data_IF_789891592675
#
_entry.id   IF_789891592675
#
_cell.length_a   1.000
_cell.length_b   1.000
_cell.length_c   1.000
_cell.angle_alpha   90.00
_cell.angle_beta   90.00
_cell.angle_gamma   90.00
#
_symmetry.space_group_name_H-M   'P 1'
#
loop_
_entity.id
_entity.type
_entity.pdbx_description
1 polymer ?
#
# COMPACT_ATOMS: atom_id res chain seq x y z
N UNK A 1 -10.92 10.73 -30.84
CA UNK A 1 -11.13 10.18 -29.98
C UNK A 1 -10.35 9.02 -30.46
N UNK A 2 -9.46 8.47 -29.24
CA UNK A 2 -8.50 7.74 -29.77
C UNK A 2 -9.05 6.25 -29.76
N UNK A 3 -8.57 5.41 -30.06
CA UNK A 3 -9.32 3.85 -30.00
C UNK A 3 -8.75 3.22 -28.25
N UNK A 4 -7.77 3.77 -27.89
CA UNK A 4 -7.43 3.40 -26.40
C UNK A 4 -8.23 4.24 -25.36
N UNK A 5 -8.85 5.08 -25.92
CA UNK A 5 -10.11 6.16 -25.36
C UNK A 5 -11.64 5.24 -25.62
N UNK A 6 -11.81 4.71 -26.55
CA UNK A 6 -12.92 4.25 -27.02
C UNK A 6 -12.84 2.94 -26.10
N UNK A 7 -11.83 2.23 -25.94
CA UNK A 7 -11.61 0.88 -25.21
C UNK A 7 -11.79 1.31 -23.71
N UNK A 8 -11.23 2.48 -22.94
CA UNK A 8 -11.56 2.98 -22.00
C UNK A 8 -13.10 3.37 -21.34
N UNK A 9 -13.46 3.91 -22.55
CA UNK A 9 -15.06 4.50 -22.03
C UNK A 9 -16.12 3.29 -22.49
N UNK A 10 -16.14 2.18 -23.33
CA UNK A 10 -16.70 1.10 -23.45
C UNK A 10 -16.53 0.39 -22.25
N UNK A 11 -15.92 -0.12 -22.02
CA UNK A 11 -15.91 -0.70 -20.71
C UNK A 11 -16.03 -0.26 -19.28
N UNK A 12 -16.08 0.92 -19.15
CA UNK A 12 -15.96 1.59 -18.08
C UNK A 12 -17.90 1.86 -18.35
N UNK A 13 -18.81 2.07 -19.16
CA UNK A 13 -20.21 1.57 -19.55
C UNK A 13 -20.61 0.34 -19.36
N UNK A 14 -19.68 -0.16 -19.18
CA UNK A 14 -20.38 -1.96 -18.91
C UNK A 14 -20.51 -1.84 -17.33
N UNK A 15 -19.10 -1.20 -17.04
CA UNK A 15 -19.23 -1.60 -15.51
C UNK A 15 -20.58 -0.52 -14.93
N UNK A 16 -20.25 0.70 -15.88
CA UNK A 16 -21.90 1.74 -14.85
C UNK A 16 -23.03 1.15 -15.39
N UNK A 17 -23.41 0.85 -16.41
CA UNK A 17 -24.89 -0.49 -16.57
C UNK A 17 -24.91 -1.83 -15.79
N UNK A 18 -24.04 -2.16 -15.49
CA UNK A 18 -24.17 -3.05 -13.74
C UNK A 18 -24.25 -2.34 -12.66
N UNK A 19 -23.87 -0.98 -12.64
CA UNK A 19 -24.49 -0.75 -11.66
C UNK A 19 -25.62 0.17 -11.62
N UNK A 20 -26.09 0.54 -12.77
CA UNK A 20 -27.00 1.16 -12.91
C UNK A 20 -28.96 -0.14 -13.09
N UNK A 21 -28.21 -1.67 -13.10
CA UNK A 21 -29.42 -2.47 -12.98
C UNK A 21 -29.52 -2.68 -12.00
N UNK A 22 -28.15 -3.61 -11.24
CA UNK A 22 -28.91 -4.13 -9.86
C UNK A 22 -28.36 -3.57 -8.85
N UNK A 23 -29.43 -3.39 -7.48
CA UNK A 23 -29.85 -2.76 -6.61
C UNK A 23 -29.08 -3.45 -5.20
N UNK A 24 -28.62 -3.01 -4.29
CA UNK A 24 -28.04 -3.44 -2.79
C UNK A 24 -28.14 -5.26 -2.35
N UNK A 25 -29.78 -5.64 -3.30
CA UNK A 25 -30.17 -6.89 -3.07
C UNK A 25 -29.29 -7.77 -3.88
N UNK A 26 -28.93 -7.81 -4.49
CA UNK A 26 -27.72 -8.13 -5.25
C UNK A 26 -26.11 -7.98 -5.69
N UNK A 27 -25.98 -7.36 -4.88
CA UNK A 27 -24.66 -7.01 -4.91
C UNK A 27 -23.67 -7.99 -4.90
N UNK A 28 -23.98 -8.92 -4.24
CA UNK A 28 -23.08 -10.27 -5.26
C UNK A 28 -22.87 -10.63 -6.47
N UNK A 29 -23.82 -10.65 -7.34
CA UNK A 29 -24.37 -10.75 -8.57
C UNK A 29 -23.43 -9.17 -9.24
N UNK A 30 -23.77 -8.10 -9.06
CA UNK A 30 -23.23 -7.15 -9.06
C UNK A 30 -21.81 -7.00 -9.35
N UNK A 31 -21.17 -7.57 -7.93
CA UNK A 31 -19.68 -7.04 -7.94
C UNK A 31 -18.96 -8.59 -8.78
N UNK A 32 -19.31 -9.36 -8.77
CA UNK A 32 -19.07 -10.80 -9.73
C UNK A 32 -19.10 -10.28 -11.61
N UNK A 33 -19.84 -9.15 -11.96
CA UNK A 33 -19.92 -8.59 -13.69
C UNK A 33 -19.22 -8.20 -13.65
N UNK A 34 -19.23 -7.02 -12.43
CA UNK A 34 -17.83 -5.52 -12.54
C UNK A 34 -16.30 -6.17 -12.67
N UNK A 35 -16.29 -7.00 -11.22
CA UNK A 35 -14.94 -8.18 -11.53
C UNK A 35 -14.38 -8.31 -12.73
N UNK A 36 -15.07 -9.09 -13.81
CA UNK A 36 -14.76 -9.76 -15.06
C UNK A 36 -14.57 -8.06 -16.07
N UNK A 37 -14.42 -7.17 -15.59
CA UNK A 37 -14.19 -6.01 -16.56
C UNK A 37 -13.39 -5.10 -15.56
N UNK A 38 -12.99 -5.39 -14.82
CA UNK A 38 -11.79 -4.57 -14.38
C UNK A 38 -10.44 -4.26 -14.49
N UNK A 39 -9.95 -5.71 -14.68
CA UNK A 39 -8.92 -6.16 -14.99
C UNK A 39 -8.45 -5.58 -16.55
N UNK A 40 -9.17 -5.55 -17.81
CA UNK A 40 -9.25 -4.95 -18.87
C UNK A 40 -8.88 -3.16 -18.48
N UNK A 41 -10.10 -2.91 -17.83
CA UNK A 41 -10.25 -1.27 -17.48
C UNK A 41 -8.61 -0.63 -17.12
N UNK A 42 -8.29 -0.90 -16.40
CA UNK A 42 -7.05 -1.14 -15.73
C UNK A 42 -5.89 -1.16 -16.69
N UNK A 43 -5.97 -2.65 -17.78
CA UNK A 43 -4.93 -2.31 -18.62
C UNK A 43 -4.72 -1.01 -19.73
N UNK A 44 -6.13 -1.25 -20.10
CA UNK A 44 -6.56 -0.04 -20.79
C UNK A 44 -5.99 1.21 -20.45
N UNK A 45 -5.95 1.69 -19.02
CA UNK A 45 -5.63 2.99 -18.80
C UNK A 45 -3.94 2.89 -18.67
N UNK A 46 -3.65 1.54 -18.51
CA UNK A 46 -1.68 1.38 -18.42
C UNK A 46 -1.41 1.75 -19.69
N UNK A 47 -1.82 1.26 -20.93
CA UNK A 47 -1.77 1.63 -22.24
C UNK A 47 -1.76 2.57 -22.88
N UNK A 48 -2.63 3.85 -22.12
CA UNK A 48 -3.10 5.32 -22.30
C UNK A 48 -2.44 6.06 -21.86
N UNK A 49 -1.73 5.58 -20.30
CA UNK A 49 -0.41 6.08 -19.72
C UNK A 49 0.80 6.40 -20.36
N UNK A 50 0.88 5.13 -21.01
CA UNK A 50 2.45 4.67 -21.74
C UNK A 50 2.00 5.60 -23.03
N UNK A 51 1.39 5.46 -24.17
CA UNK A 51 1.29 5.62 -25.18
C UNK A 51 1.32 7.41 -25.16
N UNK A 52 1.02 7.76 -24.74
CA UNK A 52 1.33 9.80 -24.51
C UNK A 52 0.72 9.85 -25.40
N UNK A 53 -0.61 9.73 -26.05
CA UNK A 53 -1.36 11.00 -27.06
C UNK A 53 -1.50 9.49 -28.14
N UNK A 54 -0.20 9.09 -28.27
CA UNK A 54 -0.35 8.06 -29.73
C UNK A 54 -1.75 7.02 -29.82
N UNK A 55 -2.47 6.89 -30.75
CA UNK A 55 -3.24 6.57 -31.25
C UNK A 55 -2.70 4.61 -31.50
N UNK A 56 -3.15 4.23 -30.61
CA UNK A 56 -2.57 2.74 -30.24
C UNK A 56 -4.10 1.75 -30.60
N UNK A 57 -3.19 0.48 -31.07
CA UNK A 57 -3.86 -0.48 -31.01
C UNK A 57 -4.36 -1.37 -29.03
N UNK A 58 -5.47 -1.16 -28.48
CA UNK A 58 -6.01 -1.39 -27.39
C UNK A 58 -5.48 -3.21 -27.43
N UNK A 59 -5.37 -3.54 -27.66
CA UNK A 59 -5.78 -5.38 -28.37
C UNK A 59 -3.67 -5.55 -27.97
N UNK A 60 -3.36 -4.37 -28.52
CA UNK A 60 -1.51 -4.92 -28.45
C UNK A 60 -0.82 -6.00 -27.27
N UNK A 61 -1.07 -7.24 -27.40
CA UNK A 61 -0.18 -7.75 -26.52
C UNK A 61 1.31 -7.22 -25.83
N UNK A 62 2.22 -7.19 -26.61
CA UNK A 62 3.78 -6.50 -26.59
C UNK A 62 3.27 -4.80 -25.91
N UNK A 63 2.39 -4.11 -26.45
CA UNK A 63 2.46 -2.46 -25.93
C UNK A 63 2.00 -3.08 -24.56
N UNK A 64 0.85 -3.87 -23.91
CA UNK A 64 0.72 -4.02 -22.80
C UNK A 64 1.54 -4.47 -21.96
N UNK A 65 2.33 -5.62 -22.45
CA UNK A 65 3.31 -5.74 -21.41
C UNK A 65 4.51 -4.93 -21.33
N UNK A 66 4.39 -3.88 -22.29
CA UNK A 66 5.55 -2.80 -21.94
C UNK A 66 4.51 -1.63 -21.12
N UNK A 67 3.55 -1.28 -21.17
CA UNK A 67 2.37 -0.65 -20.46
C UNK A 67 2.79 -0.79 -18.95
N UNK A 68 2.21 -2.23 -18.71
CA UNK A 68 2.48 -2.48 -17.24
C UNK A 68 4.07 -2.67 -16.65
N UNK A 69 4.94 -3.03 -17.62
CA UNK A 69 5.92 -2.63 -16.94
C UNK A 69 7.21 -1.15 -16.60
N UNK A 70 6.24 -0.18 -17.50
CA UNK A 70 6.33 1.14 -17.48
C UNK A 70 5.88 2.13 -15.87
N UNK A 71 4.98 1.56 -15.87
CA UNK A 71 4.03 1.90 -14.66
C UNK A 71 4.33 1.84 -13.30
N UNK A 72 5.07 0.47 -13.29
CA UNK A 72 6.52 0.02 -12.15
C UNK A 72 7.10 1.31 -11.84
N UNK A 73 7.79 1.42 -13.00
CA UNK A 73 9.13 3.26 -12.52
C UNK A 73 8.17 4.16 -12.60
N UNK A 74 6.92 4.41 -12.96
CA UNK A 74 6.48 5.81 -12.32
C UNK A 74 5.41 6.11 -11.30
N UNK A 75 5.96 6.69 -10.39
CA UNK A 75 5.32 7.25 -9.06
C UNK A 75 3.75 7.62 -8.70
N UNK A 76 3.23 8.32 -10.06
CA UNK A 76 2.01 9.04 -9.94
C UNK A 76 1.35 7.51 -10.38
N UNK A 77 1.81 6.19 -11.34
CA UNK A 77 0.76 5.64 -11.73
C UNK A 77 0.79 4.53 -10.46
N UNK A 78 1.70 4.38 -9.26
CA UNK A 78 1.79 3.47 -8.58
C UNK A 78 1.02 2.98 -8.13
N UNK A 79 -0.40 3.59 -7.82
CA UNK A 79 -1.81 2.86 -7.86
C UNK A 79 -2.24 2.31 -8.55
N UNK A 80 -2.25 2.72 -9.57
CA UNK A 80 -3.01 1.48 -10.81
C UNK A 80 -1.78 0.35 -10.86
N UNK A 81 -0.56 0.16 -10.74
CA UNK A 81 0.56 -0.83 -10.71
C UNK A 81 -0.09 -1.33 -9.37
N UNK A 82 -0.16 -1.15 -8.35
CA UNK A 82 -0.84 -2.03 -6.82
C UNK A 82 -1.78 -2.70 -7.58
N UNK A 83 -3.20 -1.91 -7.91
CA UNK A 83 -3.99 -2.34 -8.34
C UNK A 83 -4.25 -4.08 -9.20
N UNK A 84 -3.62 -3.47 -10.77
CA UNK A 84 -3.34 -4.36 -11.02
C UNK A 84 -2.59 -5.88 -10.78
N UNK A 85 -1.29 -5.85 -10.04
CA UNK A 85 -0.68 -6.81 -8.62
C UNK A 85 -1.93 -7.72 -8.07
N UNK A 86 -3.12 -6.46 -7.66
CA UNK A 86 -4.07 -7.10 -6.76
C UNK A 86 -4.93 -8.11 -7.55
N UNK A 87 -5.32 -7.56 -8.67
CA UNK A 87 -6.35 -8.29 -9.57
C UNK A 87 -5.46 -9.29 -10.34
N UNK A 88 -4.60 -9.59 -10.55
CA UNK A 88 -3.27 -10.61 -10.77
C UNK A 88 -3.75 -11.88 -9.65
N UNK A 89 -3.87 -11.46 -8.48
CA UNK A 89 -3.52 -12.72 -7.41
C UNK A 89 -4.83 -13.29 -6.93
N UNK A 90 -5.91 -12.37 -7.70
CA UNK A 90 -7.28 -12.41 -7.19
C UNK A 90 -8.59 -13.37 -8.08
N UNK A 91 -7.80 -13.27 -9.46
CA UNK A 91 -8.89 -13.87 -10.46
C UNK A 91 -7.93 -15.27 -10.99
N UNK A 92 -6.70 -15.28 -10.41
CA UNK A 92 -5.64 -16.66 -11.61
C UNK A 92 -6.27 -17.68 -11.25
N UNK A 93 -7.11 -18.02 -9.95
CA UNK A 93 -7.11 -19.55 -9.86
C UNK A 93 -9.01 -20.00 -9.42
N UNK A 94 -10.31 -19.51 -9.44
CA UNK A 94 -11.35 -19.75 -8.99
C UNK A 94 -12.62 -18.78 -10.07
N UNK A 95 -13.31 -18.65 -9.99
CA UNK A 95 -14.20 -17.89 -10.72
C UNK A 95 -14.38 -17.59 -9.03
N UNK A 96 -14.50 -16.79 -8.27
CA UNK A 96 -14.82 -16.17 -7.41
C UNK A 96 -16.11 -16.24 -7.24
N UNK A 97 -16.54 -16.94 -5.82
CA UNK A 97 -18.20 -16.79 -5.98
C UNK A 97 -18.97 -15.33 -5.53
N UNK A 98 -20.25 -15.49 -5.00
CA UNK A 98 -20.97 -13.79 -5.17
C UNK A 98 -20.12 -13.18 -3.94
N UNK A 99 -20.02 -14.16 -2.64
CA UNK A 99 -19.95 -13.70 -1.36
C UNK A 99 -18.67 -12.85 -1.75
N UNK A 100 -17.30 -13.58 -2.26
CA UNK A 100 -15.67 -13.57 -2.71
C UNK A 100 -15.81 -11.70 -3.30
N UNK A 101 -16.98 -12.33 -4.46
CA UNK A 101 -16.90 -10.85 -5.60
C UNK A 101 -16.89 -9.43 -4.46
N UNK A 102 -18.07 -9.81 -3.70
CA UNK A 102 -18.46 -8.87 -2.98
C UNK A 102 -17.63 -8.09 -1.94
N UNK A 103 -16.71 -9.24 -1.68
CA UNK A 103 -15.93 -8.56 0.06
C UNK A 103 -14.54 -7.62 -1.42
N UNK A 104 -14.19 -8.56 -2.72
CA UNK A 104 -13.14 -8.16 -3.66
C UNK A 104 -13.25 -6.93 -3.97
N UNK A 105 -14.63 -6.37 -4.38
CA UNK A 105 -15.14 -5.45 -4.81
C UNK A 105 -15.20 -4.46 -3.64
N UNK A 106 -15.63 -4.54 -2.62
CA UNK A 106 -15.49 -3.28 -1.52
C UNK A 106 -14.06 -2.63 -1.32
N UNK A 107 -12.54 -3.83 -1.19
CA UNK A 107 -11.41 -3.16 -1.36
C UNK A 107 -11.39 -2.74 -2.59
N UNK A 108 -11.90 -3.12 -3.98
CA UNK A 108 -11.43 -2.19 -5.30
C UNK A 108 -11.83 -1.27 -5.42
N UNK A 109 -13.10 -0.58 -5.00
CA UNK A 109 -14.05 0.58 -4.95
C UNK A 109 -12.90 1.69 -5.02
N UNK A 110 -11.89 1.47 -4.01
CA UNK A 110 -10.86 3.18 -3.85
C UNK A 110 -9.77 2.76 -5.00
N UNK A 111 -9.75 1.68 -5.64
CA UNK A 111 -9.04 1.87 -6.43
C UNK A 111 -9.46 2.43 -7.77
N UNK A 112 -10.96 1.90 -7.81
CA UNK A 112 -11.59 2.51 -9.10
C UNK A 112 -11.90 4.05 -9.03
N UNK A 113 -12.25 4.13 -7.78
CA UNK A 113 -12.52 5.70 -7.66
C UNK A 113 -11.12 6.84 -8.31
N UNK A 114 -9.92 6.31 -7.81
CA UNK A 114 -8.37 6.64 -7.86
C UNK A 114 -8.41 6.63 -9.38
N UNK A 115 -8.72 5.58 -9.88
CA UNK A 115 -8.77 5.55 -11.15
C UNK A 115 -9.54 6.70 -12.56
N UNK A 116 -10.69 6.60 -11.83
CA UNK A 116 -11.39 7.99 -12.18
C UNK A 116 -11.04 9.52 -11.96
N UNK A 117 -10.43 9.58 -10.84
CA UNK A 117 -10.06 10.77 -10.58
C UNK A 117 -8.43 11.13 -11.71
N UNK A 118 -8.09 9.69 -11.50
CA UNK A 118 -6.63 9.99 -12.50
C UNK A 118 -6.68 10.21 -14.11
N UNK A 119 -8.00 9.57 -14.30
CA UNK A 119 -8.39 9.60 -15.92
C UNK A 119 -8.94 11.16 -16.36
N UNK A 120 -9.41 11.97 -15.06
CA UNK A 120 -10.15 12.98 -15.46
C UNK A 120 -9.38 14.27 -15.50
N UNK A 121 -8.24 13.93 -13.94
CA UNK A 121 -7.22 14.91 -13.89
C UNK A 121 -5.76 15.02 -14.88
N UNK A 122 -5.73 13.94 -15.74
CA UNK A 122 -4.40 13.77 -16.39
C UNK A 122 -5.14 13.88 -18.28
N UNK A 123 -6.20 13.20 -18.66
CA UNK A 123 -6.85 13.26 -19.63
C UNK A 123 -8.24 13.68 -19.76
N UNK A 124 -8.63 14.13 -18.85
CA UNK A 124 -9.97 15.23 -19.13
C UNK A 124 -10.90 13.59 -19.32
N UNK A 125 -10.81 12.72 -18.77
CA UNK A 125 -11.54 11.70 -19.40
C UNK A 125 -12.39 11.57 -18.16
N UNK A 126 -13.91 11.71 -18.76
CA UNK A 126 -14.92 11.10 -17.34
C UNK A 126 -15.32 9.80 -17.41
N UNK A 127 -15.36 9.26 -16.47
CA UNK A 127 -15.64 7.70 -16.53
C UNK A 127 -16.04 7.11 -15.24
N UNK A 128 -16.94 6.02 -15.30
CA UNK A 128 -17.53 5.36 -13.99
C UNK A 128 -18.19 6.53 -13.13
N UNK A 129 -19.11 6.96 -14.19
CA UNK A 129 -20.43 8.40 -13.78
C UNK A 129 -20.85 7.67 -12.09
N UNK A 130 -21.22 7.03 -12.16
CA UNK A 130 -22.49 6.08 -11.22
C UNK A 130 -21.43 5.29 -10.56
N UNK A 131 -20.20 5.94 -10.41
CA UNK A 131 -19.63 4.88 -9.28
C UNK A 131 -20.04 4.33 -7.88
N UNK A 132 -20.48 6.01 -7.44
CA UNK A 132 -21.08 6.76 -6.09
C UNK A 132 -22.27 5.18 -5.91
N UNK A 133 -23.00 5.18 -7.04
CA UNK A 133 -24.57 4.12 -6.72
C UNK A 133 -24.02 2.97 -6.30
N UNK A 134 -22.66 2.53 -6.07
CA UNK A 134 -22.48 1.36 -5.73
C UNK A 134 -22.75 0.93 -4.49
N UNK A 135 -23.64 -0.33 -3.90
CA UNK A 135 -23.75 0.06 -2.71
C UNK A 135 -22.50 -0.19 -1.67
N UNK A 136 -21.47 0.38 -0.88
CA UNK A 136 -20.84 0.24 -0.32
C UNK A 136 -21.47 -0.08 1.35
N UNK A 137 -22.07 0.33 1.67
CA UNK A 137 -22.94 0.48 3.15
C UNK A 137 -23.91 1.41 3.42
N UNK A 138 -25.64 1.03 3.77
CA UNK A 138 -26.83 0.98 4.32
C UNK A 138 -26.74 2.42 5.13
N UNK A 139 -26.15 2.92 6.06
CA UNK A 139 -26.32 3.42 7.19
C UNK A 139 -25.63 5.20 6.88
N UNK A 140 -27.25 5.60 6.86
CA UNK A 140 -27.29 7.07 6.39
C UNK A 140 -26.91 7.95 7.94
N UNK A 141 -26.96 7.28 8.85
CA UNK A 141 -26.53 8.39 10.12
C UNK A 141 -24.65 8.73 10.23
N UNK A 142 -24.35 7.49 9.41
CA UNK A 142 -22.56 7.81 9.35
C UNK A 142 -22.73 8.91 7.70
N UNK A 143 -23.20 8.78 7.06
CA UNK A 143 -23.01 9.91 6.26
C UNK A 143 -22.82 11.40 6.95
N UNK A 144 -23.70 11.58 7.73
CA UNK A 144 -23.78 13.45 7.84
C UNK A 144 -22.34 13.49 9.04
N UNK A 145 -21.92 12.20 9.94
CA UNK A 145 -21.01 12.36 10.28
C UNK A 145 -19.47 12.80 9.67
N UNK A 146 -19.10 11.66 8.48
CA UNK A 146 -18.05 11.65 7.48
C UNK A 146 -17.89 13.09 6.78
N UNK A 147 -19.46 13.42 6.56
CA UNK A 147 -19.53 15.38 5.77
C UNK A 147 -18.99 15.57 6.40
N UNK A 148 -19.10 16.46 7.92
CA UNK A 148 -18.79 17.42 8.89
C UNK A 148 -17.03 16.64 9.52
N UNK A 149 -16.69 15.90 9.26
CA UNK A 149 -15.30 15.53 9.06
C UNK A 149 -14.71 16.27 7.72
N UNK A 150 -14.71 15.58 6.88
CA UNK A 150 -14.17 16.26 5.09
C UNK A 150 -14.26 17.95 5.31
N UNK A 151 -15.97 18.29 5.96
CA UNK A 151 -15.38 19.43 6.27
C UNK A 151 -14.53 20.25 6.82
N UNK A 152 -13.81 19.70 8.03
CA UNK A 152 -12.89 20.25 8.96
C UNK A 152 -11.40 19.97 8.13
N UNK A 153 -11.36 18.93 7.17
CA UNK A 153 -10.09 18.30 6.64
C UNK A 153 -9.49 19.62 5.70
N UNK A 154 -10.67 19.77 4.88
CA UNK A 154 -10.35 20.86 4.03
C UNK A 154 -10.73 22.23 4.43
N UNK A 155 -11.33 22.78 5.58
CA UNK A 155 -11.15 23.71 6.24
C UNK A 155 -11.01 23.93 8.01
N UNK A 156 -10.25 23.28 8.65
CA UNK A 156 -9.62 23.71 9.85
C UNK A 156 -10.98 24.94 10.65
N UNK A 157 -11.52 24.64 11.74
CA UNK A 157 -12.21 25.48 12.27
C UNK A 157 -11.65 26.74 12.86
N UNK A 158 -11.96 28.03 13.71
CA UNK A 158 -11.12 28.79 14.29
C UNK A 158 -11.13 28.34 15.81
N UNK A 159 -11.44 27.05 16.29
CA UNK A 159 -10.92 26.50 17.34
C UNK A 159 -10.03 25.29 17.07
N UNK A 160 -9.80 24.60 16.01
CA UNK A 160 -8.11 24.05 15.75
C UNK A 160 -7.28 24.54 16.31
N UNK A 161 -6.19 23.63 16.83
CA UNK A 161 -5.30 23.86 17.59
C UNK A 161 -3.75 22.42 17.16
N UNK A 162 -2.68 23.00 16.91
CA UNK A 162 -2.06 21.45 17.03
C UNK A 162 -1.78 21.02 18.09
N UNK A 163 -1.60 19.15 17.74
CA UNK A 163 -1.08 18.50 19.06
C UNK A 163 0.30 18.29 19.04
N UNK A 164 0.82 17.99 20.52
CA UNK A 164 2.01 17.51 20.00
C UNK A 164 1.68 16.12 20.19
N UNK A 165 2.23 15.29 18.73
CA UNK A 165 2.51 13.99 18.75
C UNK A 165 3.64 13.90 18.13
N UNK A 166 4.77 13.60 18.74
CA UNK A 166 6.07 13.51 18.45
C UNK A 166 6.75 12.29 18.44
N UNK A 167 6.29 11.20 19.09
CA UNK A 167 6.36 9.76 18.91
C UNK A 167 6.17 9.18 17.63
N UNK A 168 6.70 7.73 17.32
CA UNK A 168 6.46 7.28 16.25
C UNK A 168 5.20 6.58 16.40
N UNK A 169 4.38 5.79 15.54
CA UNK A 169 3.35 5.02 15.55
C UNK A 169 2.86 4.33 14.75
N UNK A 170 2.36 3.07 14.99
CA UNK A 170 2.11 2.21 13.73
C UNK A 170 0.37 2.58 13.70
N UNK A 171 0.51 1.93 12.40
CA UNK A 171 -1.04 2.02 11.92
C UNK A 171 -1.99 0.93 12.24
N UNK A 172 -2.91 0.63 13.06
CA UNK A 172 -3.50 -0.52 12.69
C UNK A 172 -4.43 -0.56 11.58
N UNK A 173 -5.27 0.28 11.30
CA UNK A 173 -6.39 -0.16 10.28
C UNK A 173 -6.02 1.37 9.63
N UNK A 174 -6.35 1.70 8.51
CA UNK A 174 -7.03 2.86 7.23
C UNK A 174 -8.36 2.02 7.11
N UNK A 175 -9.24 3.05 6.85
CA UNK A 175 -10.93 2.89 6.40
C UNK A 175 -10.96 4.09 5.75
N UNK A 176 -11.28 3.71 4.28
CA UNK A 176 -11.20 4.67 3.40
C UNK A 176 -12.87 5.12 3.48
N UNK A 177 -13.20 6.99 3.25
CA UNK A 177 -14.61 7.22 3.18
C UNK A 177 -14.76 7.79 2.02
N UNK A 178 -15.91 8.28 1.49
CA UNK A 178 -16.01 9.05 0.36
C UNK A 178 -17.11 10.15 0.42
N UNK A 179 -16.82 11.25 0.17
CA UNK A 179 -17.47 12.49 0.14
C UNK A 179 -17.44 13.49 -1.53
N UNK A 180 -17.91 14.04 -1.80
CA UNK A 180 -18.25 15.48 -2.86
C UNK A 180 -16.94 14.58 -3.86
N UNK A 181 -16.71 13.71 -4.44
CA UNK A 181 -15.91 12.78 -5.42
C UNK A 181 -14.36 12.87 -4.73
N UNK A 182 -14.43 12.65 -3.45
CA UNK A 182 -13.06 12.84 -2.95
C UNK A 182 -12.60 11.76 -1.72
N UNK A 183 -11.46 11.17 -1.32
CA UNK A 183 -11.58 9.85 -1.10
C UNK A 183 -10.82 10.26 0.80
N UNK A 184 -11.43 10.28 1.70
CA UNK A 184 -10.55 10.73 3.05
C UNK A 184 -10.40 9.20 3.43
N UNK A 185 -9.61 9.52 4.61
CA UNK A 185 -9.57 8.07 5.65
C UNK A 185 -9.59 8.33 7.17
N UNK A 186 -10.09 7.64 7.92
CA UNK A 186 -9.95 6.94 9.06
C UNK A 186 -8.80 6.00 9.46
N UNK A 187 -7.95 6.97 10.62
CA UNK A 187 -6.77 6.06 10.70
C UNK A 187 -6.99 6.01 12.25
N UNK A 188 -6.85 4.33 12.09
CA UNK A 188 -6.80 3.87 14.03
C UNK A 188 -5.12 3.96 13.72
N UNK A 189 -4.44 4.53 14.78
CA UNK A 189 -2.86 3.94 15.57
C UNK A 189 -2.63 3.86 16.62
N UNK A 190 -1.58 3.17 17.24
CA UNK A 190 -0.87 3.05 18.72
C UNK A 190 0.39 3.52 18.56
N UNK A 191 1.00 3.90 19.74
CA UNK A 191 2.64 4.41 19.96
C UNK A 191 3.38 3.54 19.02
N UNK A 192 4.67 3.29 18.27
CA UNK A 192 5.13 2.49 18.53
C UNK A 192 6.25 2.23 19.84
N UNK A 193 5.63 1.28 20.61
CA UNK A 193 6.25 0.79 21.90
C UNK A 193 5.95 -0.36 22.10
N UNK A 194 6.69 -0.99 23.27
CA UNK A 194 6.95 -2.71 23.24
C UNK A 194 5.69 -3.02 23.60
N UNK A 195 5.03 -1.85 24.59
CA UNK A 195 4.03 -2.54 25.64
C UNK A 195 2.21 -1.86 25.12
N UNK A 196 2.05 -1.97 24.24
CA UNK A 196 1.06 -1.05 23.54
C UNK A 196 -0.58 -2.33 23.93
N UNK A 197 -1.60 -1.32 24.77
CA UNK A 197 -2.98 -2.03 24.71
C UNK A 197 -3.50 -1.66 23.32
N UNK A 198 -5.20 -2.72 23.76
CA UNK A 198 -5.73 -2.32 22.94
C UNK A 198 -6.69 -0.69 23.14
N UNK A 199 -6.50 -0.33 24.41
CA UNK A 199 -7.15 0.53 24.92
C UNK A 199 -5.91 1.60 24.13
N UNK A 200 -4.97 1.95 23.57
CA UNK A 200 -3.89 2.82 23.32
C UNK A 200 -4.47 3.50 22.08
N UNK A 201 -5.66 2.82 21.57
CA UNK A 201 -5.85 3.35 20.18
C UNK A 201 -6.33 4.75 19.63
N UNK A 202 -5.50 5.10 18.86
CA UNK A 202 -5.92 7.21 18.48
C UNK A 202 -6.60 6.89 17.11
N UNK A 203 -7.87 7.30 17.14
CA UNK A 203 -8.39 7.41 15.72
C UNK A 203 -8.38 9.35 15.24
N UNK A 204 -8.04 9.14 14.17
CA UNK A 204 -7.83 10.36 13.53
C UNK A 204 -7.97 10.17 11.87
N UNK A 205 -8.14 11.69 11.61
CA UNK A 205 -8.95 11.64 10.00
C UNK A 205 -7.84 12.55 8.94
N UNK A 206 -7.88 11.97 7.76
CA UNK A 206 -7.56 12.69 6.61
C UNK A 206 -7.52 12.52 5.64
N UNK A 207 -7.27 13.37 4.41
CA UNK A 207 -6.98 13.23 3.19
C UNK A 207 -5.63 12.42 2.59
N UNK A 208 -5.13 12.31 3.32
CA UNK A 208 -3.54 11.90 3.14
C UNK A 208 -3.35 10.38 2.85
N UNK A 209 -3.23 9.67 1.88
CA UNK A 209 -3.25 8.36 1.97
C UNK A 209 -1.73 8.13 2.91
N UNK A 210 -2.18 6.81 3.29
CA UNK A 210 -0.99 6.60 4.88
C UNK A 210 -0.38 5.11 4.01
N UNK A 211 0.78 4.94 4.38
CA UNK A 211 1.54 4.03 4.01
C UNK A 211 1.07 3.30 5.60
N UNK A 212 1.00 1.93 5.95
CA UNK A 212 0.60 1.20 7.19
C UNK A 212 1.51 0.32 7.33
N UNK A 213 2.53 0.17 6.81
CA UNK A 213 2.79 -1.08 7.29
C UNK A 213 4.67 -0.55 7.42
N UNK A 214 5.40 0.86 7.95
CA UNK A 214 6.09 0.97 8.87
C UNK A 214 5.50 1.94 9.87
N UNK A 215 6.84 1.84 10.74
CA UNK A 215 6.43 2.68 11.29
C UNK A 215 6.66 4.91 11.35
N UNK A 216 5.73 5.70 11.53
CA UNK A 216 5.47 6.99 10.65
C UNK A 216 5.38 7.89 12.42
N UNK A 217 5.39 9.18 11.52
CA UNK A 217 5.15 10.57 12.24
C UNK A 217 4.41 10.89 11.81
N UNK A 218 3.26 11.70 12.51
CA UNK A 218 2.16 12.70 12.29
C UNK A 218 2.09 13.81 12.91
N UNK A 219 1.88 14.81 11.64
CA UNK A 219 1.77 16.35 12.30
C UNK A 219 -0.06 15.83 12.34
N UNK A 220 -0.50 16.47 13.73
CA UNK A 220 -2.26 16.66 13.99
C UNK A 220 -2.50 17.79 14.71
N UNK A 221 -3.75 18.11 14.11
CA UNK A 221 -4.08 19.13 15.31
C UNK A 221 -5.75 18.30 15.82
N UNK A 222 -6.52 19.11 16.23
CA UNK A 222 -7.53 18.63 17.22
C UNK A 222 -8.40 20.12 16.60
N UNK A 223 -10.14 19.67 16.51
CA UNK A 223 -10.44 20.56 15.77
C UNK A 223 -12.36 19.76 16.09
N UNK A 224 -13.26 20.34 16.41
CA UNK A 224 -14.47 20.35 16.99
C UNK A 224 -15.55 20.16 15.28
N UNK A 225 -16.56 19.00 15.74
CA UNK A 225 -17.69 19.24 14.80
C UNK A 225 -18.84 19.18 15.56
N UNK A 226 -19.89 19.72 14.49
CA UNK A 226 -21.38 19.24 15.48
C UNK A 226 -22.45 18.57 15.26
N UNK A 227 -22.69 17.37 15.76
CA UNK A 227 -23.73 16.44 15.21
C UNK A 227 -24.55 15.77 16.52
N UNK A 228 -25.79 15.87 15.78
CA UNK A 228 -26.86 15.54 16.84
C UNK A 228 -26.70 16.25 18.20
N UNK A 229 -26.82 17.83 17.84
CA UNK A 229 -27.11 18.94 18.87
C UNK A 229 -25.97 19.02 20.00
N UNK A 230 -24.71 17.92 19.95
CA UNK A 230 -23.20 18.15 20.54
C UNK A 230 -21.84 18.07 19.47
N UNK A 231 -20.85 18.75 20.37
CA UNK A 231 -20.02 18.96 19.85
C UNK A 231 -18.89 17.86 19.89
N UNK A 232 -18.50 17.29 19.26
CA UNK A 232 -17.30 16.23 19.52
C UNK A 232 -16.39 16.73 18.68
N UNK A 233 -14.83 16.32 19.49
CA UNK A 233 -13.48 16.37 19.19
C UNK A 233 -12.98 15.52 18.22
N UNK A 234 -13.00 15.76 17.42
CA UNK A 234 -11.54 15.09 16.01
C UNK A 234 -10.33 15.61 16.07
N UNK A 235 -9.80 14.36 15.84
CA UNK A 235 -7.99 14.79 15.54
C UNK A 235 -7.91 14.61 13.77
N UNK A 236 -7.45 15.50 13.45
CA UNK A 236 -6.78 15.37 11.69
C UNK A 236 -5.61 15.25 11.51
N UNK A 237 -5.40 14.75 10.51
CA UNK A 237 -3.86 14.63 10.27
C UNK A 237 -3.58 15.39 8.98
N UNK A 238 -2.24 16.37 9.30
CA UNK A 238 -2.61 17.04 7.66
C UNK A 238 -1.08 16.73 7.53
N UNK A 239 -0.39 15.89 8.18
CA UNK A 239 0.72 15.19 7.49
C UNK A 239 1.63 14.28 8.00
N UNK A 240 2.44 13.55 7.65
CA UNK A 240 2.72 11.90 7.92
C UNK A 240 4.08 12.26 7.21
N UNK A 241 5.17 11.65 7.84
CA UNK A 241 6.07 10.69 7.42
C UNK A 241 6.72 9.21 7.78
N UNK A 242 6.94 8.47 7.13
CA UNK A 242 7.10 7.30 6.82
C UNK A 242 8.73 7.06 8.28
N UNK A 243 9.10 6.90 9.54
CA UNK A 243 10.12 6.91 10.28
C UNK A 243 10.04 5.33 11.19
N UNK A 244 10.99 4.57 10.55
CA UNK A 244 11.79 3.31 10.58
C UNK A 244 12.50 3.90 11.95
N UNK A 245 12.44 3.17 13.14
CA UNK A 245 12.85 3.19 14.21
C UNK A 245 15.10 2.85 13.97
N UNK A 246 15.86 4.02 14.16
CA UNK A 246 16.94 3.04 14.24
C UNK A 246 17.42 1.28 15.30
N UNK A 247 16.79 0.98 15.47
CA UNK A 247 17.11 0.29 16.70
C UNK A 247 16.41 -1.34 15.54
N UNK A 248 15.45 -1.33 14.31
CA UNK A 248 14.83 -2.26 13.62
C UNK A 248 16.04 -2.05 12.56
N UNK A 249 16.73 -0.81 11.97
CA UNK A 249 17.60 -0.79 11.17
C UNK A 249 18.86 -1.94 11.75
N UNK A 250 19.33 -1.50 13.21
CA UNK A 250 20.24 -2.20 13.53
C UNK A 250 20.37 -3.58 14.21
N UNK A 251 19.09 -4.27 14.41
CA UNK A 251 18.72 -5.42 14.50
C UNK A 251 18.16 -6.34 13.24
N UNK A 252 17.71 -5.57 12.38
CA UNK A 252 18.08 -6.09 11.23
C UNK A 252 19.58 -6.43 10.08
N UNK A 253 20.20 -5.78 10.72
CA UNK A 253 21.95 -5.57 10.60
C UNK A 253 22.37 -6.99 11.18
N UNK A 254 22.03 -7.50 11.81
CA UNK A 254 22.16 -8.84 12.95
C UNK A 254 22.25 -9.86 12.14
N UNK A 255 21.52 -9.83 11.15
CA UNK A 255 20.74 -11.22 10.50
C UNK A 255 22.17 -11.20 9.50
N UNK A 256 22.90 -10.36 9.11
CA UNK A 256 24.10 -10.44 8.53
C UNK A 256 25.26 -10.51 8.89
N UNK A 257 25.74 -10.42 9.98
CA UNK A 257 26.92 -10.23 10.64
C UNK A 257 26.75 -9.39 12.27
N UNK A 258 27.94 -8.44 12.37
CA UNK A 258 27.82 -7.93 13.49
C UNK A 258 26.83 -6.41 13.35
N UNK A 259 26.52 -6.21 14.79
CA UNK A 259 25.31 -5.17 15.02
C UNK A 259 25.96 -3.65 14.40
N UNK A 260 25.56 -2.76 13.71
CA UNK A 260 25.60 -1.68 12.79
C UNK A 260 24.62 -1.02 13.85
N UNK A 261 25.43 0.61 13.64
CA UNK A 261 24.39 1.24 14.41
C UNK A 261 24.38 2.04 13.31
N UNK A 262 22.79 2.74 13.50
CA UNK A 262 22.02 3.53 12.35
C UNK A 262 21.83 4.73 13.43
N UNK A 263 21.66 5.70 12.50
CA UNK A 263 21.38 7.43 12.84
C UNK A 263 20.12 7.70 11.98
N UNK A 264 19.52 8.35 13.12
CA UNK A 264 17.94 9.18 11.86
C UNK A 264 18.80 10.50 12.02
N UNK A 265 20.22 10.73 12.12
CA UNK A 265 20.38 12.38 12.08
C UNK A 265 20.92 11.98 10.15
N UNK A 266 21.21 10.79 9.80
CA UNK A 266 22.13 10.75 8.82
C UNK A 266 20.93 11.11 7.64
N UNK A 267 21.60 12.13 6.25
CA UNK A 267 21.59 12.29 5.56
C UNK A 267 20.97 11.31 4.62
N UNK A 268 21.42 9.95 4.44
CA UNK A 268 21.27 8.33 3.84
C UNK A 268 19.43 8.42 4.70
N UNK A 269 19.39 8.23 6.18
CA UNK A 269 17.60 7.64 6.64
C UNK A 269 16.61 8.72 6.19
N UNK A 270 17.18 10.00 6.63
CA UNK A 270 16.24 11.16 5.99
C UNK A 270 15.89 11.08 4.96
N UNK A 271 16.58 10.95 3.68
CA UNK A 271 15.90 11.01 2.51
C UNK A 271 15.54 10.13 2.29
N UNK A 272 15.95 8.55 2.55
CA UNK A 272 14.89 7.66 2.44
C UNK A 272 13.72 7.17 3.03
N UNK A 273 13.61 7.75 4.31
CA UNK A 273 12.88 7.81 4.79
C UNK A 273 11.56 8.70 3.93
N UNK A 274 12.11 10.34 3.48
CA UNK A 274 11.50 11.25 2.56
C UNK A 274 10.84 10.45 1.54
N UNK A 275 11.56 9.48 0.39
CA UNK A 275 11.94 8.53 -0.35
C UNK A 275 10.53 7.40 -0.16
N UNK A 276 10.70 6.78 0.94
CA UNK A 276 9.20 6.23 1.81
C UNK A 276 8.06 6.80 1.56
N UNK A 277 8.29 7.93 2.31
CA UNK A 277 6.60 8.86 2.13
C UNK A 277 6.37 8.97 0.98
N UNK A 278 6.73 9.92 0.11
CA UNK A 278 6.25 10.53 -1.09
C UNK A 278 6.00 9.33 -2.46
N UNK A 279 7.24 8.63 -2.43
CA UNK A 279 6.87 7.20 -3.40
C UNK A 279 6.05 5.94 -3.23
N UNK A 280 5.86 6.37 -1.77
CA UNK A 280 4.83 4.61 -0.91
C UNK A 280 5.55 3.81 -1.83
N UNK A 281 6.94 3.72 -1.37
CA UNK A 281 7.34 2.54 -2.09
C UNK A 281 7.90 1.89 -1.14
N UNK A 282 7.35 0.85 -0.67
CA UNK A 282 7.85 -0.31 0.61
C UNK A 282 9.21 -0.77 0.24
N UNK A 283 10.43 -0.80 1.44
CA UNK A 283 11.25 -1.07 1.43
C UNK A 283 12.32 -2.64 0.47
N UNK A 284 10.74 -4.18 0.41
CA UNK A 284 11.00 -5.16 -0.27
C UNK A 284 10.60 -5.23 -1.57
N UNK A 285 9.92 -3.68 -2.01
CA UNK A 285 9.99 -3.56 -3.66
C UNK A 285 11.05 -3.04 -4.08
N UNK A 286 11.55 -1.78 -3.62
CA UNK A 286 12.85 -1.42 -3.77
C UNK A 286 13.66 -2.24 -3.95
N UNK A 287 14.42 -3.26 -2.81
CA UNK A 287 15.21 -3.91 -2.95
C UNK A 287 14.87 -5.25 -4.30
N UNK A 288 13.70 -5.51 -4.23
CA UNK A 288 13.55 -6.28 -5.65
C UNK A 288 13.04 -5.72 -6.79
N UNK A 289 13.45 -4.29 -7.25
CA UNK A 289 13.58 -3.71 -8.52
C UNK A 289 14.06 -4.09 -9.42
N UNK A 290 14.01 -3.48 -10.92
CA UNK A 290 15.68 -3.58 -11.35
C UNK A 290 17.00 -2.74 -11.40
N UNK A 291 17.92 -3.34 -11.85
CA UNK A 291 19.22 -3.27 -11.36
C UNK A 291 19.51 -1.37 -11.55
N UNK A 292 19.06 -0.98 -12.78
CA UNK A 292 19.46 0.18 -13.02
C UNK A 292 18.70 1.14 -12.35
N UNK A 293 17.38 0.83 -11.62
CA UNK A 293 16.03 1.59 -11.47
C UNK A 293 16.49 1.85 -9.83
N UNK A 294 17.03 0.28 -9.22
CA UNK A 294 17.81 0.38 -7.29
C UNK A 294 19.12 1.44 -7.71
N UNK A 295 19.84 1.28 -8.13
CA UNK A 295 20.89 2.36 -8.84
C UNK A 295 20.92 3.63 -8.90
N UNK A 296 19.30 4.50 -9.71
CA UNK A 296 19.13 5.17 -9.80
C UNK A 296 18.52 5.74 -8.48
N UNK A 297 17.77 5.32 -7.78
CA UNK A 297 17.56 5.41 -6.38
C UNK A 297 18.34 5.77 -5.40
N UNK A 298 19.25 4.62 -5.08
CA UNK A 298 20.71 4.79 -4.55
C UNK A 298 21.42 5.78 -4.79
N UNK A 299 21.42 5.98 -6.16
CA UNK A 299 22.36 7.60 -6.03
C UNK A 299 21.70 8.96 -5.20
N UNK A 300 20.36 9.01 -5.86
CA UNK A 300 19.57 9.91 -5.29
C UNK A 300 19.89 9.94 -3.84
N UNK A 301 19.33 9.19 -2.88
CA UNK A 301 19.44 8.75 -1.48
C UNK A 301 20.45 9.07 -1.40
N UNK A 302 21.59 8.63 -1.74
CA UNK A 302 23.00 8.67 -0.93
C UNK A 302 24.39 9.73 -1.63
N UNK A 303 23.56 10.85 -2.66
CA UNK A 303 24.21 11.81 -3.56
C UNK A 303 25.23 12.60 -2.41
N UNK A 304 24.68 13.19 -1.15
CA UNK A 304 25.07 13.85 -0.18
C UNK A 304 25.38 13.07 1.02
N UNK A 305 25.46 11.90 1.23
CA UNK A 305 25.32 10.83 2.63
C UNK A 305 26.61 10.67 2.53
N UNK A 306 27.55 11.12 3.90
CA UNK A 306 28.64 10.67 4.57
C UNK A 306 28.65 9.26 4.69
N UNK A 307 27.95 8.50 5.24
CA UNK A 307 28.04 6.93 5.35
C UNK A 307 26.91 6.72 4.52
N UNK A 308 26.75 5.01 3.69
CA UNK A 308 25.78 4.83 3.55
C UNK A 308 25.27 3.34 4.34
N UNK A 309 25.14 2.92 5.27
CA UNK A 309 25.21 2.26 6.52
C UNK A 309 24.02 1.15 5.96
N UNK A 310 22.78 2.07 5.60
CA UNK A 310 21.52 1.30 4.91
C UNK A 310 21.22 0.92 4.27
N UNK A 311 21.96 1.60 3.03
CA UNK A 311 21.99 1.21 1.49
C UNK A 311 23.03 -0.65 1.45
N UNK A 312 24.26 -0.03 2.36
CA UNK A 312 24.86 -1.50 2.34
C UNK A 312 24.46 -2.82 3.00
N UNK A 313 23.59 -2.55 3.97
CA UNK A 313 22.15 -3.70 4.50
C UNK A 313 21.30 -3.64 3.06
N UNK A 314 20.80 -2.98 2.47
CA UNK A 314 19.77 -2.97 1.68
C UNK A 314 20.44 -3.52 0.18
N UNK A 315 21.74 -3.85 -0.03
CA UNK A 315 22.63 -4.50 -1.10
C UNK A 315 22.67 -5.64 -0.71
N UNK A 316 23.06 -6.01 0.97
CA UNK A 316 23.22 -7.49 1.24
C UNK A 316 21.43 -8.02 1.04
N UNK A 317 20.88 -7.46 1.57
CA UNK A 317 19.28 -8.12 1.24
C UNK A 317 18.89 -8.17 -0.38
N UNK A 318 18.99 -7.58 -0.92
CA UNK A 318 19.02 -7.64 -2.30
C UNK A 318 20.04 -8.88 -3.12
N UNK A 319 21.00 -8.96 -2.76
CA UNK A 319 21.86 -10.23 -2.61
C UNK A 319 21.08 -11.26 -2.87
N UNK A 320 20.84 -11.52 -1.49
CA UNK A 320 20.15 -12.77 -1.28
C UNK A 320 18.85 -13.16 -2.15
N UNK A 321 17.81 -11.94 -2.43
CA UNK A 321 16.65 -11.68 -2.79
C UNK A 321 16.57 -12.07 -4.11
N UNK A 322 17.31 -11.17 -5.01
CA UNK A 322 17.55 -11.31 -6.17
C UNK A 322 17.62 -12.46 -7.31
N UNK A 323 18.69 -13.34 -5.89
CA UNK A 323 19.54 -14.23 -6.34
C UNK A 323 18.51 -15.47 -5.69
N UNK A 324 17.69 -15.96 -5.59
CA UNK A 324 16.64 -16.44 -5.03
C UNK A 324 17.17 -17.36 -3.85
N UNK A 325 17.98 -16.90 -2.87
CA UNK A 325 18.52 -17.59 -2.22
C UNK A 325 17.81 -18.04 -0.72
N UNK A 326 18.02 -18.98 0.16
CA UNK A 326 17.58 -19.40 1.18
C UNK A 326 17.90 -18.26 2.15
N UNK A 327 16.49 -17.71 2.83
CA UNK A 327 16.33 -16.41 3.58
C UNK A 327 15.65 -15.41 3.01
N UNK A 328 15.36 -15.70 1.78
CA UNK A 328 15.02 -14.65 0.84
C UNK A 328 13.43 -14.42 1.32
N UNK A 329 12.53 -15.34 1.64
CA UNK A 329 11.04 -14.98 1.61
C UNK A 329 11.11 -14.29 3.31
N UNK A 330 11.84 -14.83 4.24
CA UNK A 330 11.86 -13.83 5.81
C UNK A 330 12.53 -12.39 5.32
N UNK A 331 13.28 -12.11 4.74
CA UNK A 331 14.05 -10.93 4.10
C UNK A 331 12.97 -10.06 3.41
N UNK A 332 12.55 -10.57 2.74
CA UNK A 332 11.35 -9.77 1.72
C UNK A 332 9.76 -9.10 2.77
N UNK A 333 9.74 -10.18 3.56
CA UNK A 333 8.92 -9.55 4.99
C UNK A 333 9.19 -8.80 5.91
N UNK A 334 10.37 -9.23 6.24
CA UNK A 334 10.98 -7.85 7.12
C UNK A 334 11.32 -7.20 7.10
N UNK A 335 11.67 -7.07 5.54
CA UNK A 335 11.82 -5.49 4.96
C UNK A 335 10.11 -4.42 4.59
N UNK A 336 9.16 -5.33 4.42
CA UNK A 336 7.94 -5.27 3.88
C UNK A 336 7.06 -4.50 5.53
N UNK A 337 7.71 -4.79 6.75
CA UNK A 337 7.21 -4.49 8.07
C UNK A 337 8.10 -3.70 8.94
N UNK A 338 9.51 -3.66 8.79
CA UNK A 338 10.46 -3.19 9.25
C UNK A 338 9.61 -3.65 10.94
N UNK A 339 9.28 -4.24 11.27
CA UNK A 339 8.87 -4.20 12.72
C UNK A 339 9.81 -5.16 13.65
N UNK A 340 10.60 -4.56 14.75
CA UNK A 340 11.63 -4.55 15.86
C UNK A 340 11.18 -5.95 16.32
N UNK A 341 9.95 -6.20 17.18
CA UNK A 341 9.59 -7.38 17.78
C UNK A 341 9.85 -8.40 16.61
N UNK A 342 9.42 -8.55 15.41
CA UNK A 342 9.36 -10.28 14.77
C UNK A 342 10.98 -9.94 14.27
N UNK A 343 11.04 -9.06 13.89
CA UNK A 343 12.77 -9.31 13.51
C UNK A 343 13.50 -9.90 14.92
N UNK A 344 13.68 -9.59 15.90
CA UNK A 344 13.69 -9.98 16.59
C UNK A 344 13.68 -11.01 17.29
N UNK A 345 12.41 -11.73 16.78
CA UNK A 345 12.26 -13.19 16.96
C UNK A 345 12.66 -14.34 15.75
N UNK A 346 13.57 -13.68 14.68
CA UNK A 346 13.77 -13.85 13.38
C UNK A 346 15.27 -14.52 13.72
N UNK A 347 15.57 -13.69 14.05
CA UNK A 347 17.44 -13.48 14.64
C UNK A 347 17.77 -14.91 15.24
N UNK A 348 19.06 -15.45 14.91
CA UNK A 348 19.88 -16.41 15.94
C UNK A 348 21.22 -16.03 16.30
N UNK A 349 22.40 -16.51 17.87
CA UNK A 349 23.40 -16.08 17.23
C UNK A 349 24.60 -17.00 16.89
N UNK A 350 24.05 -17.97 16.46
CA UNK A 350 25.07 -18.31 14.83
C UNK A 350 24.16 -18.69 13.58
N UNK A 351 24.90 -18.48 12.58
CA UNK A 351 25.07 -18.70 11.35
C UNK A 351 24.21 -20.04 11.02
N UNK A 352 23.12 -19.60 9.69
CA UNK A 352 22.63 -20.99 9.83
C UNK A 352 22.62 -21.15 8.24
N UNK A 353 23.31 -22.55 8.20
CA UNK A 353 23.81 -23.03 6.14
C UNK A 353 22.61 -22.86 5.94
N UNK A 354 21.42 -24.00 5.93
CA UNK A 354 20.21 -23.67 5.20
C UNK A 354 19.09 -22.59 5.18
N UNK A 355 19.90 -21.38 5.37
CA UNK A 355 19.50 -20.24 5.25
C UNK A 355 20.56 -19.03 4.63
N UNK A 356 21.74 -19.43 3.78
CA UNK A 356 22.64 -19.10 3.11
C UNK A 356 23.65 -18.09 4.03
N UNK A 357 24.06 -19.17 5.54
CA UNK A 357 24.98 -18.64 6.19
C UNK A 357 24.37 -17.21 6.76
N UNK A 358 23.21 -16.74 6.97
CA UNK A 358 22.05 -15.71 7.83
C UNK A 358 22.19 -16.19 9.04
N UNK A 359 22.39 -15.45 10.04
CA UNK A 359 22.08 -15.37 11.48
C UNK A 359 20.44 -15.18 11.86
N UNK A 360 19.82 -15.74 11.11
CA UNK A 360 18.11 -16.88 10.99
C UNK A 360 18.34 -17.70 11.78
N UNK A 361 17.47 -18.33 12.77
CA UNK A 361 16.96 -18.98 13.21
C UNK A 361 16.62 -19.92 12.21
N UNK A 362 16.55 -20.99 12.64
CA UNK A 362 16.55 -22.85 11.52
C UNK A 362 15.10 -22.86 11.77
N UNK A 363 14.20 -22.60 12.52
CA UNK A 363 12.54 -22.17 12.93
C UNK A 363 11.92 -21.46 11.76
N UNK A 364 13.11 -20.45 10.51
CA UNK A 364 12.22 -19.64 9.85
C UNK A 364 11.99 -20.32 8.31
N UNK A 365 12.90 -21.98 8.43
CA UNK A 365 12.76 -21.97 7.11
C UNK A 365 11.54 -22.90 6.72
N UNK A 366 10.90 -23.18 7.50
CA UNK A 366 9.30 -23.48 6.83
C UNK A 366 8.92 -22.35 5.84
N UNK A 367 8.39 -20.80 6.63
CA UNK A 367 8.54 -19.57 6.27
C UNK A 367 9.13 -19.57 5.21
N UNK A 368 10.25 -19.85 4.99
CA UNK A 368 10.99 -19.39 3.67
C UNK A 368 10.65 -19.64 2.52
N UNK A 369 10.08 -20.82 2.71
CA UNK A 369 10.13 -22.23 1.81
C UNK A 369 8.45 -21.75 1.66
N UNK A 370 7.85 -21.79 2.28
CA UNK A 370 6.13 -21.77 2.24
C UNK A 370 5.31 -20.67 2.85
N UNK A 371 5.71 -19.50 2.33
CA UNK A 371 5.20 -18.11 3.06
C UNK A 371 3.46 -18.17 3.09
N UNK A 372 3.02 -18.88 2.68
CA UNK A 372 1.42 -18.91 2.83
C UNK A 372 0.84 -19.79 3.35
N UNK A 373 1.63 -21.25 3.41
CA UNK A 373 1.47 -21.97 4.65
C UNK A 373 1.60 -21.92 5.93
N UNK A 374 2.68 -21.33 6.23
CA UNK A 374 3.16 -21.45 7.90
C UNK A 374 4.15 -20.28 7.95
N UNK A 375 4.09 -19.79 8.75
CA UNK A 375 4.02 -18.70 9.92
C UNK A 375 5.53 -18.52 9.84
N UNK A 376 6.10 -16.64 10.31
CA UNK A 376 7.27 -16.67 11.00
C UNK A 376 7.63 -16.97 12.40
N UNK A 377 8.31 -17.33 12.98
CA UNK A 377 8.42 -17.65 14.38
C UNK A 377 7.97 -16.14 15.52
N UNK A 378 7.31 -16.85 16.00
CA UNK A 378 6.12 -16.54 17.36
C UNK A 378 5.73 -15.20 16.27
N UNK A 379 5.26 -15.24 15.42
CA UNK A 379 4.47 -13.86 14.06
C UNK A 379 3.67 -14.57 13.32
N UNK A 380 2.66 -13.90 13.11
CA UNK A 380 1.42 -15.03 12.14
C UNK A 380 1.16 -13.58 11.04
N UNK A 381 2.08 -13.79 9.81
CA UNK A 381 1.68 -12.61 8.81
C UNK A 381 0.17 -12.60 8.66
N UNK A 382 -0.38 -10.88 8.43
CA UNK A 382 -1.44 -11.16 8.00
C UNK A 382 -1.26 -11.35 5.97
N UNK A 383 -2.09 -12.04 5.99
CA UNK A 383 -2.51 -12.60 4.37
C UNK A 383 -2.19 -11.15 3.31
N UNK A 384 -2.63 -10.06 3.90
CA UNK A 384 -2.56 -8.83 3.04
C UNK A 384 -0.93 -8.61 2.90
N UNK A 385 -0.15 -8.63 4.45
CA UNK A 385 1.17 -7.99 4.43
C UNK A 385 1.69 -9.28 3.81
N UNK A 386 1.89 -10.53 3.05
CA UNK A 386 2.26 -11.95 2.80
C UNK A 386 2.03 -10.78 0.94
N UNK A 387 1.17 -11.08 0.39
CA UNK A 387 1.03 -10.34 -0.92
C UNK A 387 1.44 -8.85 -1.25
N UNK A 388 1.66 -8.36 -0.39
CA UNK A 388 2.27 -7.32 -1.02
C UNK A 388 3.68 -7.24 -0.43
N UNK A 389 4.43 -8.71 0.11
CA UNK A 389 5.81 -8.41 0.83
C UNK A 389 6.47 -9.60 -0.22
N UNK A 390 5.79 -10.67 -0.76
CA UNK A 390 6.27 -11.90 -1.45
C UNK A 390 5.66 -12.11 -2.49
N UNK A 391 6.49 -12.51 -3.90
CA UNK A 391 5.52 -12.76 -5.21
C UNK A 391 4.87 -13.83 -5.12
N UNK A 392 3.63 -14.00 -5.16
CA UNK A 392 2.40 -15.51 -5.57
C UNK A 392 3.43 -16.50 -6.62
N UNK A 393 4.08 -15.63 -7.76
CA UNK A 393 4.76 -16.62 -8.80
C UNK A 393 5.72 -17.69 -7.99
N UNK A 394 5.40 -19.08 -8.25
CA UNK A 394 6.25 -19.92 -7.72
C UNK A 394 6.00 -20.67 -6.55
N UNK A 395 4.88 -19.52 -5.65
CA UNK A 395 3.79 -20.32 -4.57
C UNK A 395 2.89 -20.49 -4.39
N UNK A 396 2.15 -21.23 -6.14
CA UNK A 396 0.67 -21.20 -6.37
C UNK A 396 -0.20 -22.46 -5.65
N UNK A 397 0.56 -23.28 -5.19
CA UNK A 397 0.55 -24.21 -4.49
C UNK A 397 0.32 -24.92 -3.28
N UNK A 398 0.66 -23.05 -2.34
CA UNK A 398 1.02 -23.56 -0.73
C UNK A 398 -0.94 -22.84 -0.24
#
# INVERSE_FOLDING_TARGET
MLRIDKAILDTSGVICDNIARFGATERGLLSQNILGHIRNFVEYVAIKAFSNGADVNPNDYNLNVAALKDMQRHGNLRFLYRFHELLQKSVSHYTVDKDGSERLMLKYYEHLFKTKLYLKQAYNLDVLENIEDFPLDTDTELSDYYTKIAERIETPSRFSYAVTYNDRYYVQKIKPFFINQRIYYEVTFTAATANTSKFDRVIAFTSHEIMDNYAIKFSIYNDTIHILDKDMSILIIDGYEVSIRPCEWDNLSEIFGPRVEHSTNSIEYRELMRFLSTVKMPLTELVSSDQDYYNFIKSHITSQAKSIKIYELLDQCREVIVNGKAGSNVLRYLLYKMNNRVIKWQYWNKQCEGLSNLYLNYGCMPFDRMPYCTSLRQHNPRIYDLFNAIPVSGHEHG
#
